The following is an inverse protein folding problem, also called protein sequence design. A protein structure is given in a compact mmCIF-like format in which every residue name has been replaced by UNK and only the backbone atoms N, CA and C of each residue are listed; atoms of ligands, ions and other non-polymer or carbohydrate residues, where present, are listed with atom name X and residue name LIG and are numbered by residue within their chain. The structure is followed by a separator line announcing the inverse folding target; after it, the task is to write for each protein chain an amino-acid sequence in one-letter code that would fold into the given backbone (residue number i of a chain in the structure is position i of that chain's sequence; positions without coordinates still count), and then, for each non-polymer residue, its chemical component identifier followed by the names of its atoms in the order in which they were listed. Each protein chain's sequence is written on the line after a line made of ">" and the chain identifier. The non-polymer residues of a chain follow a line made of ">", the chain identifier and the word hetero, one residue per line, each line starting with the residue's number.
data_IF_770775041750
#
_entry.id   IF_770775041750
#
_cell.length_a   1.000
_cell.length_b   1.000
_cell.length_c   1.000
_cell.angle_alpha   90.00
_cell.angle_beta   90.00
_cell.angle_gamma   90.00
#
_symmetry.space_group_name_H-M   'P 1'
#
loop_
_entity.id
_entity.type
_entity.pdbx_description
1 polymer ?
#
# COMPACT_ATOMS: atom_id res chain seq x y z
N UNK A 1 3.14 -12.75 -7.27
CA UNK A 1 2.36 -12.58 -8.27
C UNK A 1 4.03 -11.94 -8.95
N UNK A 2 3.62 -11.32 -10.13
CA UNK A 2 4.71 -10.91 -10.83
C UNK A 2 3.53 -9.47 -10.67
N UNK A 3 4.40 -8.31 -10.52
CA UNK A 3 4.48 -6.91 -10.56
C UNK A 3 3.98 -6.47 -11.60
N UNK A 4 3.51 -5.50 -12.21
CA UNK A 4 2.92 -4.62 -12.99
C UNK A 4 3.81 -4.28 -13.86
N UNK A 5 4.45 -3.26 -12.94
CA UNK A 5 6.04 -2.90 -13.13
C UNK A 5 7.68 -3.43 -13.09
N UNK A 6 7.75 -3.64 -14.29
CA UNK A 6 9.25 -4.92 -13.15
C UNK A 6 10.00 -3.98 -13.06
N UNK A 7 10.91 -4.74 -11.81
CA UNK A 7 11.80 -3.89 -11.08
C UNK A 7 11.45 -3.58 -9.50
N UNK A 8 10.14 -3.42 -9.54
CA UNK A 8 9.22 -2.59 -8.60
C UNK A 8 9.01 -4.25 -7.47
N UNK A 9 8.93 -4.31 -6.33
CA UNK A 9 8.24 -5.09 -5.21
C UNK A 9 7.01 -4.80 -5.37
N UNK A 10 6.25 -3.44 -5.27
CA UNK A 10 5.05 -2.93 -5.81
C UNK A 10 4.42 -2.79 -6.52
N UNK A 11 3.18 -2.63 -7.10
CA UNK A 11 3.00 -1.10 -8.18
C UNK A 11 2.47 0.01 -7.53
N UNK A 12 1.77 0.07 -6.21
CA UNK A 12 1.10 0.99 -5.68
C UNK A 12 1.82 0.99 -4.11
N UNK A 13 1.84 2.37 -3.18
CA UNK A 13 2.17 2.67 -1.71
C UNK A 13 0.97 3.29 -1.63
N UNK A 14 0.24 3.27 -0.42
CA UNK A 14 -1.00 3.81 0.37
C UNK A 14 -0.04 4.17 1.55
N UNK A 15 0.35 5.40 1.67
CA UNK A 15 0.13 6.41 2.76
C UNK A 15 -0.91 6.65 3.23
N UNK A 16 -1.21 6.89 4.47
CA UNK A 16 -2.19 7.18 5.33
C UNK A 16 -1.83 7.65 7.10
N UNK A 17 -2.39 8.44 7.32
CA UNK A 17 -2.31 8.80 8.68
C UNK A 17 -3.18 7.79 9.46
N UNK A 18 -2.69 6.53 10.33
CA UNK A 18 -3.47 5.90 11.33
C UNK A 18 -4.81 6.79 11.98
N UNK A 19 -4.49 7.73 12.52
CA UNK A 19 -5.61 8.62 13.25
C UNK A 19 -6.94 8.87 12.00
N UNK A 20 -6.53 8.97 11.04
CA UNK A 20 -7.72 9.18 10.46
C UNK A 20 -8.51 8.43 9.54
N UNK A 21 -8.16 6.91 10.38
CA UNK A 21 -8.69 5.35 9.96
C UNK A 21 -10.12 5.23 11.07
N UNK A 22 -10.81 6.57 11.09
CA UNK A 22 -11.99 6.69 11.87
C UNK A 22 -12.88 5.67 11.03
N UNK A 23 -13.58 5.30 11.83
CA UNK A 23 -14.41 3.89 11.63
C UNK A 23 -13.89 2.89 10.63
N UNK A 24 -12.76 2.83 10.14
CA UNK A 24 -12.48 1.98 9.45
C UNK A 24 -12.51 1.97 7.49
N UNK A 25 -12.74 3.37 7.32
CA UNK A 25 -12.92 3.65 5.98
C UNK A 25 -11.60 3.79 4.99
N UNK A 26 -10.34 3.67 5.96
CA UNK A 26 -9.00 3.49 4.54
C UNK A 26 -9.28 1.83 4.64
N UNK A 27 -9.42 0.76 5.86
CA UNK A 27 -9.90 -0.42 5.68
C UNK A 27 -10.42 -0.76 4.22
N UNK A 28 -11.59 -0.27 4.25
CA UNK A 28 -12.64 -0.42 3.46
C UNK A 28 -12.25 0.52 1.70
N UNK A 29 -11.34 1.28 1.67
CA UNK A 29 -11.19 1.94 0.73
C UNK A 29 -10.01 0.94 0.47
N UNK A 30 -8.96 0.66 0.89
CA UNK A 30 -8.07 -0.59 0.67
C UNK A 30 -8.54 -2.07 0.02
N UNK A 31 -9.67 -2.99 0.31
CA UNK A 31 -10.36 -3.83 -0.15
C UNK A 31 -10.90 -3.08 -1.49
N UNK A 32 -11.17 -2.36 -1.52
CA UNK A 32 -11.92 -1.62 -3.01
C UNK A 32 -10.90 -1.75 -4.02
N UNK A 33 -10.07 -0.99 -3.46
CA UNK A 33 -8.72 -0.81 -4.41
C UNK A 33 -8.42 -2.08 -5.46
N UNK A 34 -8.08 -2.98 -4.10
CA UNK A 34 -7.69 -4.34 -4.06
C UNK A 34 -8.36 -5.21 -5.17
N UNK A 35 -9.60 -5.47 -5.06
CA UNK A 35 -10.58 -5.73 -5.99
C UNK A 35 -10.47 -4.89 -7.53
N UNK A 36 -10.84 -3.36 -7.40
CA UNK A 36 -10.81 -2.48 -8.53
C UNK A 36 -9.04 -3.29 -9.47
N UNK A 37 -8.26 -3.26 -8.79
CA UNK A 37 -6.66 -3.55 -9.69
C UNK A 37 -6.78 -4.66 -10.16
N UNK A 38 -7.85 -5.54 -9.33
CA UNK A 38 -7.88 -6.73 -10.02
C UNK A 38 -8.90 -7.13 -11.61
N UNK A 39 -9.53 -6.18 -11.04
CA UNK A 39 -10.88 -6.26 -12.16
C UNK A 39 -9.95 -5.16 -13.69
N UNK A 40 -9.14 -4.93 -13.52
CA UNK A 40 -8.83 -3.21 -14.07
C UNK A 40 -7.27 -3.59 -14.89
N UNK A 41 -6.37 -4.32 -13.78
CA UNK A 41 -4.96 -4.37 -14.44
C UNK A 41 -4.94 -6.43 -14.35
N UNK A 42 -5.28 -6.88 -15.56
CA UNK A 42 -5.11 -8.25 -15.91
C UNK A 42 -3.36 -8.11 -16.02
N UNK A 43 -2.39 -8.61 -15.23
CA UNK A 43 -3.34 -10.01 -14.82
C UNK A 43 -3.48 -9.77 -12.99
N UNK A 44 -3.08 -8.66 -12.60
CA UNK A 44 -3.29 -7.72 -11.22
C UNK A 44 -2.07 -7.07 -10.82
N UNK A 45 -1.98 -6.08 -9.73
CA UNK A 45 -1.42 -5.03 -9.18
C UNK A 45 -0.78 -5.55 -8.07
N UNK A 46 0.50 -5.24 -7.73
CA UNK A 46 0.71 -5.83 -6.71
C UNK A 46 0.61 -4.13 -5.11
N UNK A 47 0.65 -4.24 -3.80
CA UNK A 47 0.60 -2.97 -3.47
C UNK A 47 1.14 -3.05 -1.45
N UNK A 48 1.97 -2.28 -1.52
CA UNK A 48 2.76 -2.27 -0.41
C UNK A 48 1.21 -1.88 0.89
N UNK A 49 1.81 -3.05 1.86
CA UNK A 49 0.80 -2.62 2.75
C UNK A 49 1.48 -2.49 4.58
N UNK A 50 1.54 -1.18 4.68
CA UNK A 50 1.27 -0.66 5.82
C UNK A 50 0.46 -1.24 6.88
N UNK A 51 1.36 -2.62 7.54
CA UNK A 51 0.47 -3.20 8.90
C UNK A 51 1.21 -2.70 10.65
N UNK A 52 2.15 -1.64 10.50
CA UNK A 52 2.81 -1.37 10.82
C UNK A 52 1.85 -0.39 11.87
N UNK A 53 1.46 -0.16 12.89
CA UNK A 53 0.56 0.75 14.10
C UNK A 53 1.75 1.92 13.85
N UNK A 54 2.43 3.12 12.94
CA UNK A 54 3.41 3.91 13.93
C UNK A 54 2.63 5.13 14.23
N UNK A 55 2.53 5.53 15.54
CA UNK A 55 1.89 6.69 16.06
C UNK A 55 2.75 7.69 15.95
N UNK A 56 2.30 9.35 15.45
CA UNK A 56 2.40 10.59 14.70
C UNK A 56 3.76 10.81 14.71
N UNK A 57 4.84 10.10 15.72
CA UNK A 57 6.14 10.71 16.44
C UNK A 57 6.71 9.50 16.40
N UNK A 58 6.50 8.65 15.64
CA UNK A 58 7.30 7.35 15.32
C UNK A 58 8.34 7.56 14.22
N UNK A 59 9.49 7.24 13.83
CA UNK A 59 10.44 7.03 12.99
C UNK A 59 9.57 6.17 12.01
N UNK A 60 10.44 6.34 10.67
CA UNK A 60 10.12 6.01 9.65
C UNK A 60 10.65 4.37 9.82
N UNK A 61 9.93 3.52 9.85
CA UNK A 61 10.47 1.97 10.19
C UNK A 61 11.02 2.04 8.79
N UNK A 62 12.38 1.05 8.83
CA UNK A 62 12.72 0.14 7.74
C UNK A 62 12.11 -0.35 6.59
N UNK A 63 10.85 -0.95 7.09
CA UNK A 63 9.88 -1.27 6.22
C UNK A 63 9.05 -0.59 5.95
N UNK A 64 8.72 0.87 5.95
CA UNK A 64 8.20 1.82 5.52
C UNK A 64 8.57 2.33 4.16
N UNK A 65 10.26 2.69 4.78
CA UNK A 65 11.00 3.28 4.14
C UNK A 65 11.52 1.81 2.47
N UNK A 66 11.80 0.67 2.80
CA UNK A 66 11.93 0.01 1.53
C UNK A 66 10.54 -0.26 0.98
N UNK A 67 9.06 0.15 1.53
CA UNK A 67 8.27 0.25 0.59
C UNK A 67 8.15 1.44 -0.28
N UNK A 68 8.56 2.71 0.27
CA UNK A 68 8.51 3.43 -0.84
C UNK A 68 9.79 3.43 -1.84
N UNK A 69 10.70 2.97 -1.85
CA UNK A 69 11.87 2.68 -2.89
C UNK A 69 11.59 1.34 -3.43
N UNK A 70 10.98 0.25 -3.03
CA UNK A 70 10.09 -0.52 -3.93
C UNK A 70 9.09 -0.53 -4.46
N UNK A 71 7.96 0.33 -4.69
CA UNK A 71 7.41 0.74 -5.40
C UNK A 71 7.20 1.65 -6.51
N UNK A 72 6.75 1.68 -7.32
CA UNK A 72 6.85 1.85 -8.40
C UNK A 72 6.37 3.60 -8.59
N UNK A 73 5.08 4.19 -7.55
CA UNK A 73 4.60 4.96 -7.66
C UNK A 73 4.18 5.51 -6.06
#
# INVERSE_FOLDING_TARGET
>A
MATYVPGFEYDVFVSYSHANNFEGWVSKFREKLDARLKERVPPGATFFRDTESLQGNDDLTPEIIGGIHNTAV
#
